data_IF_735377537828
#
_entry.id   IF_735377537828
#
_cell.length_a   1.000
_cell.length_b   1.000
_cell.length_c   1.000
_cell.angle_alpha   90.00
_cell.angle_beta   90.00
_cell.angle_gamma   90.00
#
_symmetry.space_group_name_H-M   'P 1'
#
loop_
_entity.id
_entity.type
_entity.pdbx_description
1 polymer ?
#
# COMPACT_ATOMS: atom_id res chain seq x y z
N UNK A 1 -24.87 29.69 35.65
CA UNK A 1 -25.78 28.79 34.56
C UNK A 1 -26.43 29.67 33.34
N UNK A 2 -26.07 30.66 32.89
CA UNK A 2 -26.91 31.31 31.71
C UNK A 2 -26.13 32.18 30.64
N UNK A 3 -24.71 31.82 30.56
CA UNK A 3 -23.80 32.18 29.74
C UNK A 3 -23.54 31.67 28.66
N UNK A 4 -24.55 30.37 28.26
CA UNK A 4 -23.41 29.41 27.01
C UNK A 4 -24.81 28.84 26.13
N UNK A 5 -25.97 29.70 26.19
CA UNK A 5 -27.32 29.62 25.07
C UNK A 5 -27.08 30.66 23.86
N UNK A 6 -26.17 32.10 23.53
CA UNK A 6 -25.97 32.98 23.12
C UNK A 6 -25.14 32.95 21.17
N UNK A 7 -24.51 31.48 21.41
CA UNK A 7 -23.47 31.54 20.32
C UNK A 7 -23.87 30.47 19.29
N UNK A 8 -25.52 29.76 19.21
CA UNK A 8 -25.48 28.61 18.38
C UNK A 8 -27.07 29.15 17.45
N UNK A 9 -27.48 30.51 17.38
CA UNK A 9 -28.30 31.13 16.79
C UNK A 9 -28.13 31.96 15.26
N UNK A 10 -27.01 32.21 14.70
CA UNK A 10 -26.71 32.90 13.72
C UNK A 10 -25.80 32.30 12.45
N UNK A 11 -26.49 30.90 12.30
CA UNK A 11 -26.08 30.60 11.05
C UNK A 11 -27.49 30.48 10.30
N UNK A 12 -28.67 30.82 10.17
CA UNK A 12 -29.70 30.81 9.50
C UNK A 12 -29.99 32.37 8.73
N UNK A 13 -29.38 32.55 7.37
CA UNK A 13 -29.88 32.77 6.32
C UNK A 13 -28.46 33.10 5.36
N UNK A 14 -28.60 32.54 4.42
CA UNK A 14 -29.03 32.76 3.03
C UNK A 14 -28.57 32.01 1.95
N UNK A 15 -30.02 31.19 1.91
CA UNK A 15 -30.22 30.95 0.44
C UNK A 15 -30.82 32.09 -0.84
N UNK A 16 -29.50 32.26 -1.38
CA UNK A 16 -29.85 32.52 -2.98
C UNK A 16 -29.20 32.34 -3.81
N UNK A 17 -30.35 31.30 -4.95
CA UNK A 17 -29.54 31.07 -6.04
C UNK A 17 -28.65 31.87 -7.21
N UNK A 18 -27.39 31.57 -7.22
CA UNK A 18 -26.82 32.04 -8.54
C UNK A 18 -26.03 31.19 -8.93
N UNK A 19 -26.80 30.68 -10.20
CA UNK A 19 -26.17 29.37 -11.10
C UNK A 19 -24.73 30.25 -11.51
N UNK A 20 -23.18 30.36 -10.87
CA UNK A 20 -22.46 30.56 -12.03
C UNK A 20 -21.67 28.92 -12.06
N UNK A 21 -21.87 28.99 -13.10
CA UNK A 21 -21.00 27.66 -14.12
C UNK A 21 -19.73 27.65 -14.05
N UNK A 22 -19.11 27.54 -13.08
CA UNK A 22 -17.30 27.67 -13.30
C UNK A 22 -16.85 26.42 -14.10
N UNK A 23 -16.75 26.49 -15.40
CA UNK A 23 -15.63 25.95 -15.92
C UNK A 23 -14.31 25.44 -15.37
N UNK A 24 -14.60 24.22 -14.37
CA UNK A 24 -13.43 23.23 -13.78
C UNK A 24 -12.49 23.13 -14.64
N UNK A 25 -11.32 23.59 -14.16
CA UNK A 25 -10.21 22.79 -15.58
C UNK A 25 -9.82 21.58 -15.15
N UNK A 26 -9.70 20.80 -15.94
CA UNK A 26 -9.64 19.30 -16.32
C UNK A 26 -8.47 18.72 -15.33
N UNK A 27 -7.79 18.90 -14.81
CA UNK A 27 -6.91 18.83 -13.53
C UNK A 27 -7.50 18.43 -12.21
N UNK A 28 -8.53 18.82 -11.82
CA UNK A 28 -9.15 18.88 -10.55
C UNK A 28 -10.01 17.91 -10.67
N UNK A 29 -10.24 17.15 -11.60
CA UNK A 29 -11.54 16.33 -11.37
C UNK A 29 -11.31 14.75 -11.10
N UNK A 30 -9.93 14.70 -10.67
CA UNK A 30 -9.32 13.22 -11.01
C UNK A 30 -9.20 12.68 -9.31
N UNK A 31 -9.34 13.35 -8.41
CA UNK A 31 -9.17 13.24 -7.13
C UNK A 31 -10.58 13.22 -6.90
N UNK A 32 -11.37 14.39 -6.90
CA UNK A 32 -12.49 14.78 -6.52
C UNK A 32 -13.67 13.30 -6.89
N UNK A 33 -13.75 13.11 -7.97
CA UNK A 33 -14.39 12.01 -8.55
C UNK A 33 -13.64 10.34 -7.93
N UNK A 34 -13.23 10.44 -7.40
CA UNK A 34 -12.53 9.09 -6.46
C UNK A 34 -13.54 9.12 -5.18
N UNK A 35 -14.24 9.93 -4.57
CA UNK A 35 -14.69 10.13 -3.64
C UNK A 35 -16.12 10.72 -3.45
N UNK A 36 -16.48 11.25 -4.97
CA UNK A 36 -18.00 11.43 -5.33
C UNK A 36 -18.94 10.03 -5.79
N UNK A 37 -19.63 9.60 -4.83
CA UNK A 37 -20.92 8.76 -4.95
C UNK A 37 -21.69 8.98 -6.37
N UNK A 38 -21.54 8.18 -7.25
CA UNK A 38 -22.31 7.75 -8.56
C UNK A 38 -23.75 8.08 -8.31
N UNK A 39 -24.25 9.53 -8.15
CA UNK A 39 -25.54 9.36 -8.10
C UNK A 39 -26.45 8.97 -9.22
N UNK A 40 -26.00 8.64 -10.51
CA UNK A 40 -26.59 7.78 -11.53
C UNK A 40 -26.92 6.37 -11.16
N UNK A 41 -26.21 5.48 -9.89
CA UNK A 41 -27.25 4.13 -9.35
C UNK A 41 -28.15 4.26 -8.56
N UNK A 42 -28.45 5.30 -7.83
CA UNK A 42 -29.37 5.20 -6.25
C UNK A 42 -30.84 5.40 -7.33
N UNK A 43 -31.35 4.82 -8.31
CA UNK A 43 -32.50 4.74 -8.65
C UNK A 43 -33.31 4.06 -9.48
N UNK A 44 -33.14 3.42 -10.33
CA UNK A 44 -33.70 2.37 -10.87
C UNK A 44 -33.26 0.95 -10.70
N UNK A 45 -34.06 0.52 -10.36
CA UNK A 45 -34.27 -1.14 -10.15
C UNK A 45 -34.59 -1.29 -11.54
N UNK A 46 -34.51 -2.13 -12.53
CA UNK A 46 -34.56 -2.96 -13.36
C UNK A 46 -36.06 -3.00 -13.26
N UNK A 47 -36.94 -2.37 -14.28
CA UNK A 47 -38.46 -3.45 -14.08
C UNK A 47 -38.25 -4.61 -14.52
N UNK A 48 -38.90 -5.33 -14.16
CA UNK A 48 -39.48 -6.69 -14.64
C UNK A 48 -39.69 -7.13 -16.20
N UNK A 49 -38.64 -7.39 -16.72
CA UNK A 49 -37.73 -7.67 -18.14
C UNK A 49 -38.71 -9.02 -18.33
N UNK A 50 -39.96 -9.36 -18.44
CA UNK A 50 -40.43 -10.27 -19.16
C UNK A 50 -39.78 -11.57 -19.84
N UNK A 51 -39.41 -12.56 -19.82
CA UNK A 51 -38.36 -13.32 -20.23
C UNK A 51 -38.73 -13.84 -21.53
N UNK A 52 -39.87 -13.48 -21.99
CA UNK A 52 -40.21 -13.59 -23.30
C UNK A 52 -40.20 -12.93 -24.58
N UNK A 53 -39.68 -11.62 -24.75
CA UNK A 53 -39.10 -10.73 -25.83
C UNK A 53 -37.87 -11.05 -26.26
N UNK A 54 -36.86 -11.98 -25.49
CA UNK A 54 -35.55 -12.00 -25.84
C UNK A 54 -35.50 -12.59 -26.83
N UNK A 55 -35.64 -13.80 -27.17
CA UNK A 55 -35.28 -14.53 -27.72
C UNK A 55 -35.57 -14.37 -29.90
N UNK A 56 -36.15 -13.27 -30.16
CA UNK A 56 -36.59 -12.98 -31.65
C UNK A 56 -35.65 -11.41 -32.19
N UNK A 57 -34.91 -11.17 -31.83
CA UNK A 57 -34.01 -9.96 -31.99
C UNK A 57 -32.62 -10.61 -32.91
N UNK A 58 -33.07 -11.50 -33.65
CA UNK A 58 -32.13 -12.07 -34.54
C UNK A 58 -31.40 -10.07 -35.09
N UNK A 59 -30.82 -9.55 -35.14
CA UNK A 59 -29.55 -8.08 -35.30
C UNK A 59 -29.34 -8.81 -36.51
N UNK A 60 -30.43 -8.24 -37.87
CA UNK A 60 -30.07 -8.04 -39.17
C UNK A 60 -29.16 -7.06 -39.72
N UNK A 61 -28.60 -6.17 -38.72
CA UNK A 61 -27.79 -5.33 -38.83
C UNK A 61 -26.57 -6.29 -39.86
N UNK A 62 -25.85 -5.77 -41.03
CA UNK A 62 -25.29 -5.98 -41.33
C UNK A 62 -23.67 -5.46 -40.35
N UNK A 63 -22.30 -6.51 -40.69
CA UNK A 63 -21.08 -6.61 -39.78
C UNK A 63 -21.11 -5.13 -40.04
N UNK A 64 -20.90 -4.13 -38.44
CA UNK A 64 -20.24 -3.27 -38.78
C UNK A 64 -19.10 -2.97 -39.43
N UNK A 65 -18.45 -2.19 -40.38
CA UNK A 65 -17.73 -2.04 -41.59
C UNK A 65 -15.69 -1.76 -40.50
N UNK A 66 -15.37 -2.31 -41.44
CA UNK A 66 -13.46 -2.27 -40.59
C UNK A 66 -13.42 -1.45 -40.44
N UNK A 67 -13.47 -0.18 -41.09
CA UNK A 67 -13.37 1.37 -40.38
C UNK A 67 -13.88 1.73 -39.33
N UNK A 68 -14.90 0.98 -38.37
CA UNK A 68 -15.01 1.20 -37.41
C UNK A 68 -13.98 1.05 -35.94
N UNK A 69 -13.17 -0.15 -36.50
CA UNK A 69 -11.85 -0.47 -35.69
C UNK A 69 -11.25 0.66 -35.41
N UNK A 70 -10.99 1.52 -34.68
CA UNK A 70 -9.79 2.35 -33.72
C UNK A 70 -8.65 1.82 -34.16
N UNK A 71 -7.94 2.43 -34.92
CA UNK A 71 -6.80 2.58 -35.08
C UNK A 71 -5.88 2.91 -34.42
N UNK A 72 -4.64 2.02 -33.74
CA UNK A 72 -4.32 2.21 -32.73
C UNK A 72 -3.71 3.76 -32.86
N UNK A 73 -3.39 5.27 -32.29
CA UNK A 73 -2.70 6.02 -32.57
C UNK A 73 -1.15 6.14 -32.90
N UNK A 74 -0.62 6.58 -33.62
CA UNK A 74 0.63 6.52 -34.07
C UNK A 74 1.25 6.85 -32.21
N UNK A 75 2.51 6.37 -31.92
CA UNK A 75 3.12 6.28 -30.66
C UNK A 75 4.06 7.49 -31.17
N UNK A 76 4.45 8.56 -30.71
CA UNK A 76 4.83 10.27 -30.22
C UNK A 76 5.66 10.08 -29.36
N UNK A 77 7.16 10.42 -29.45
CA UNK A 77 7.90 10.32 -28.35
C UNK A 77 7.43 11.20 -26.60
N UNK A 78 6.60 12.28 -27.18
CA UNK A 78 6.11 13.09 -26.01
C UNK A 78 4.64 11.85 -25.47
N UNK A 79 4.52 11.18 -25.75
CA UNK A 79 3.13 10.54 -25.10
C UNK A 79 3.62 8.98 -24.76
N UNK A 80 5.00 8.40 -24.85
CA UNK A 80 5.68 7.82 -24.53
C UNK A 80 6.00 7.34 -22.71
N UNK A 81 6.29 9.06 -22.02
CA UNK A 81 6.35 8.79 -20.77
C UNK A 81 5.25 9.41 -20.05
N UNK A 82 3.83 9.11 -20.52
CA UNK A 82 2.24 9.28 -19.96
C UNK A 82 2.00 7.73 -19.79
N UNK A 83 2.40 6.75 -21.10
CA UNK A 83 1.87 5.67 -20.91
C UNK A 83 2.99 4.48 -20.12
N UNK A 84 4.38 4.90 -19.86
CA UNK A 84 4.55 4.16 -19.19
C UNK A 84 4.55 4.73 -17.79
N UNK A 85 4.05 5.81 -17.29
CA UNK A 85 3.62 5.81 -15.71
C UNK A 85 2.45 5.39 -15.56
N UNK A 86 1.80 5.30 -16.82
CA UNK A 86 0.26 4.36 -16.51
C UNK A 86 0.66 2.41 -16.07
N UNK A 87 1.05 2.43 -17.43
CA UNK A 87 1.81 1.01 -17.09
C UNK A 87 2.45 0.80 -15.68
N UNK A 88 3.19 1.16 -15.38
CA UNK A 88 3.94 1.32 -14.33
C UNK A 88 3.02 1.53 -12.80
N UNK A 89 1.74 1.84 -13.10
CA UNK A 89 0.97 2.65 -11.87
C UNK A 89 1.90 3.13 -10.79
N UNK A 90 2.40 4.44 -11.66
CA UNK A 90 3.57 5.04 -10.91
C UNK A 90 3.33 5.91 -9.35
N UNK A 91 1.68 6.25 -9.21
CA UNK A 91 1.54 6.23 -7.48
C UNK A 91 1.73 5.01 -6.74
N UNK A 92 1.00 3.89 -7.22
CA UNK A 92 1.88 2.39 -6.63
C UNK A 92 2.86 2.14 -6.56
N UNK A 93 3.80 2.40 -7.70
CA UNK A 93 5.43 2.10 -7.47
C UNK A 93 5.96 3.46 -7.04
N UNK A 94 5.52 4.34 -6.06
CA UNK A 94 5.76 5.31 -5.39
C UNK A 94 6.03 5.28 -3.99
N UNK A 95 4.33 4.76 -3.42
CA UNK A 95 3.74 4.04 -2.13
C UNK A 95 5.31 2.36 -2.02
N UNK A 96 5.20 1.62 -2.86
CA UNK A 96 5.97 0.41 -2.86
C UNK A 96 7.42 1.01 -2.55
N UNK A 97 8.16 2.38 -3.46
CA UNK A 97 9.69 2.40 -2.91
C UNK A 97 9.54 3.28 -1.44
N UNK A 98 8.57 4.06 -0.91
CA UNK A 98 8.23 4.40 0.33
C UNK A 98 8.54 3.44 1.60
N UNK A 99 7.70 1.98 0.91
CA UNK A 99 7.74 1.21 2.18
C UNK A 99 9.44 0.11 2.36
N UNK A 100 10.15 0.28 1.16
CA UNK A 100 11.24 -0.12 1.05
C UNK A 100 12.58 0.93 1.73
N UNK A 101 11.82 2.48 1.28
CA UNK A 101 12.89 3.23 2.18
C UNK A 101 12.56 3.14 3.68
N UNK A 102 11.47 2.84 4.26
CA UNK A 102 10.60 2.56 5.31
C UNK A 102 11.60 1.56 6.63
N UNK A 103 11.36 0.01 5.76
CA UNK A 103 12.98 -0.94 5.78
C UNK A 103 14.29 -0.29 6.22
N UNK A 104 14.94 0.63 4.89
CA UNK A 104 16.35 0.95 5.02
C UNK A 104 16.31 2.25 6.69
N UNK A 105 15.31 3.03 6.57
CA UNK A 105 15.58 3.77 7.44
C UNK A 105 15.40 3.24 8.95
N UNK A 106 14.33 2.08 9.20
CA UNK A 106 14.29 1.37 10.75
C UNK A 106 15.79 0.65 10.55
N UNK A 107 16.35 0.27 9.89
CA UNK A 107 17.24 -0.89 9.79
C UNK A 107 18.52 -0.31 10.96
N UNK A 108 19.27 -0.69 12.03
CA UNK A 108 20.02 -0.72 12.77
C UNK A 108 21.42 -0.33 12.02
N UNK A 109 21.73 -1.20 10.68
CA UNK A 109 22.70 -1.56 9.74
C UNK A 109 23.06 0.12 8.99
N UNK A 110 23.73 0.85 9.03
CA UNK A 110 24.22 2.02 7.85
C UNK A 110 23.96 1.86 6.29
N UNK A 111 23.29 2.63 5.63
CA UNK A 111 23.47 2.30 3.77
C UNK A 111 24.15 3.49 3.19
N UNK A 112 24.81 3.13 2.62
CA UNK A 112 25.23 4.38 1.85
C UNK A 112 24.54 4.99 0.65
N UNK A 113 24.38 6.31 0.83
CA UNK A 113 23.82 6.62 -0.18
C UNK A 113 23.64 6.06 -1.62
N UNK A 114 24.99 5.70 -2.21
CA UNK A 114 24.66 4.73 -3.47
C UNK A 114 23.93 4.01 -3.59
N UNK A 115 23.76 2.74 -2.08
CA UNK A 115 22.94 1.20 -2.00
C UNK A 115 21.21 1.80 -1.94
N UNK A 116 21.25 3.54 -1.17
CA UNK A 116 19.66 4.06 -1.03
C UNK A 116 19.13 4.09 -2.03
N UNK A 117 19.88 5.03 -2.72
CA UNK A 117 19.47 5.00 -4.30
C UNK A 117 19.48 4.02 -5.22
N UNK A 118 20.27 3.07 -5.59
CA UNK A 118 20.08 1.98 -6.13
C UNK A 118 18.97 1.15 -5.36
N UNK A 119 18.45 1.22 -4.10
CA UNK A 119 17.63 0.43 -3.64
C UNK A 119 16.21 1.06 -4.20
N UNK A 120 16.25 2.67 -3.99
CA UNK A 120 14.59 2.85 -4.72
C UNK A 120 14.42 2.66 -5.68
N UNK A 121 15.47 2.96 -6.64
CA UNK A 121 15.01 3.20 -8.46
C UNK A 121 15.21 1.40 -8.56
N UNK A 122 15.85 0.21 -7.90
CA UNK A 122 15.72 -1.38 -8.56
C UNK A 122 14.04 -1.32 -7.95
N UNK A 123 13.37 -0.80 -6.59
CA UNK A 123 12.44 -1.29 -6.24
C UNK A 123 11.63 -0.70 -7.15
N UNK A 124 11.72 -0.03 -7.76
CA UNK A 124 10.08 1.26 -8.46
C UNK A 124 10.54 0.14 -9.90
N UNK A 125 11.83 0.17 -10.44
CA UNK A 125 11.82 -0.81 -11.91
C UNK A 125 11.24 -2.21 -11.29
N UNK A 126 11.66 -2.92 -10.49
CA UNK A 126 10.53 -3.92 -10.06
C UNK A 126 9.39 -4.05 -10.26
N UNK A 127 8.81 -3.05 -9.33
CA UNK A 127 7.27 -2.97 -9.34
C UNK A 127 7.24 -2.08 -10.53
N UNK A 128 7.35 -1.85 -11.36
CA UNK A 128 7.21 -0.89 -12.64
C UNK A 128 7.13 -2.48 -13.58
N UNK A 129 7.94 -3.56 -13.75
CA UNK A 129 7.84 -4.32 -14.23
C UNK A 129 6.26 -5.10 -13.77
N UNK A 130 6.48 -5.83 -12.68
CA UNK A 130 5.42 -6.13 -12.02
C UNK A 130 4.02 -5.60 -12.44
N UNK A 131 3.93 -4.74 -12.49
CA UNK A 131 2.51 -3.75 -12.36
C UNK A 131 2.54 -4.21 -14.21
N UNK A 132 3.09 -4.08 -15.13
CA UNK A 132 3.19 -4.08 -16.80
C UNK A 132 2.80 -5.06 -17.12
N UNK A 133 3.54 -6.53 -16.25
CA UNK A 133 2.82 -7.99 -16.30
C UNK A 133 1.40 -8.26 -15.70
N UNK A 134 0.97 -7.36 -15.05
CA UNK A 134 -0.30 -7.86 -14.47
C UNK A 134 -1.07 -7.14 -15.74
N UNK A 135 -1.03 -6.04 -15.88
CA UNK A 135 -1.71 -5.26 -16.63
C UNK A 135 -1.94 -6.07 -18.60
N UNK A 136 -0.46 -6.42 -18.77
CA UNK A 136 -0.77 -7.25 -19.78
C UNK A 136 -1.81 -8.51 -19.81
N UNK A 137 -1.55 -9.09 -18.27
CA UNK A 137 -2.54 -10.62 -18.62
C UNK A 137 -4.03 -10.24 -18.27
N UNK A 138 -4.07 -9.03 -17.56
CA UNK A 138 -5.70 -8.39 -17.36
C UNK A 138 -6.43 -7.76 -17.92
N UNK A 139 -6.23 -7.65 -19.55
CA UNK A 139 -6.69 -6.39 -20.82
C UNK A 139 -7.93 -7.00 -20.34
N UNK A 140 -8.72 -8.40 -20.50
CA UNK A 140 -10.36 -8.75 -21.12
C UNK A 140 -10.75 -8.28 -19.74
N UNK A 141 -10.23 -8.54 -18.65
CA UNK A 141 -10.94 -8.02 -17.34
C UNK A 141 -11.15 -6.66 -17.06
N UNK A 142 -10.14 -6.13 -17.01
CA UNK A 142 -9.48 -4.36 -16.88
C UNK A 142 -11.14 -3.86 -18.04
N UNK A 143 -11.02 -4.13 -19.27
CA UNK A 143 -12.31 -4.34 -19.63
C UNK A 143 -13.69 -4.31 -19.41
N UNK A 144 -13.68 -5.35 -18.94
CA UNK A 144 -15.11 -5.07 -18.04
C UNK A 144 -15.79 -4.18 -16.72
N UNK A 145 -14.19 -3.56 -16.25
CA UNK A 145 -14.28 -2.91 -14.99
C UNK A 145 -14.56 -1.40 -15.28
N UNK A 146 -15.42 -0.42 -14.82
CA UNK A 146 -15.47 0.75 -15.02
C UNK A 146 -13.93 2.04 -14.80
N UNK A 147 -13.30 1.45 -13.26
CA UNK A 147 -11.92 1.91 -13.42
C UNK A 147 -10.98 1.31 -13.90
N UNK A 148 -10.66 0.68 -14.31
CA UNK A 148 -9.62 -0.11 -15.14
C UNK A 148 -9.70 -0.04 -16.64
N UNK A 149 -10.91 -0.02 -17.45
CA UNK A 149 -11.12 0.22 -18.85
C UNK A 149 -10.42 1.49 -19.33
N UNK A 150 -9.96 2.35 -18.51
CA UNK A 150 -9.32 3.13 -19.36
C UNK A 150 -7.64 3.03 -19.24
N UNK A 151 -6.95 1.59 -19.19
CA UNK A 151 -5.90 1.62 -19.13
C UNK A 151 -5.45 1.40 -21.03
N UNK A 152 -4.04 1.57 -20.48
CA UNK A 152 -3.41 1.97 -21.76
C UNK A 152 -3.63 0.56 -22.81
N UNK A 153 -3.44 -0.68 -22.30
CA UNK A 153 -3.48 -1.71 -23.02
C UNK A 153 -5.16 -2.14 -23.53
N UNK A 154 -6.33 -2.07 -22.58
CA UNK A 154 -7.39 -1.84 -22.92
C UNK A 154 -8.02 -0.76 -23.84
N UNK A 155 -7.47 0.48 -23.91
CA UNK A 155 -7.62 1.56 -24.66
C UNK A 155 -6.94 1.32 -26.48
N UNK A 156 -5.93 -0.02 -26.51
CA UNK A 156 -5.45 0.27 -27.26
C UNK A 156 -4.20 1.25 -27.59
N UNK A 157 -3.71 1.79 -26.82
CA UNK A 157 -2.80 2.93 -26.78
C UNK A 157 -1.31 2.64 -27.49
N UNK A 158 -1.06 1.53 -27.41
CA UNK A 158 0.09 0.96 -27.01
C UNK A 158 0.35 -0.63 -27.53
N UNK A 159 1.13 -1.10 -27.95
CA UNK A 159 1.04 -2.81 -28.54
C UNK A 159 1.57 -3.48 -27.61
N UNK A 160 0.87 -4.67 -27.38
CA UNK A 160 1.04 -5.37 -26.28
C UNK A 160 3.09 -5.86 -26.47
N UNK A 161 3.58 -6.42 -27.49
CA UNK A 161 4.97 -6.19 -27.88
C UNK A 161 5.82 -5.33 -27.26
N UNK A 162 5.76 -4.28 -27.26
CA UNK A 162 6.17 -2.83 -27.12
C UNK A 162 5.93 -2.79 -24.99
N UNK A 163 4.83 -3.08 -24.67
CA UNK A 163 4.49 -3.22 -23.31
C UNK A 163 5.22 -4.23 -23.00
N UNK A 164 5.51 -5.62 -23.39
CA UNK A 164 5.81 -6.55 -23.05
C UNK A 164 7.84 -6.59 -22.89
N UNK A 165 8.35 -5.97 -23.89
CA UNK A 165 9.64 -5.36 -23.85
C UNK A 165 9.89 -4.18 -22.93
N UNK A 166 8.80 -3.10 -22.37
CA UNK A 166 9.13 -2.34 -21.49
C UNK A 166 9.38 -2.97 -19.81
N UNK A 167 8.29 -4.27 -20.05
CA UNK A 167 8.77 -4.91 -18.87
C UNK A 167 9.36 -6.05 -18.39
N UNK A 168 10.02 -6.65 -19.65
CA UNK A 168 11.12 -7.40 -19.41
C UNK A 168 12.59 -6.13 -19.16
N UNK A 169 12.38 -5.78 -19.79
CA UNK A 169 13.61 -4.26 -19.72
C UNK A 169 13.75 -3.85 -18.17
N UNK A 170 12.58 -3.40 -17.64
CA UNK A 170 12.13 -3.08 -16.26
C UNK A 170 12.89 -4.36 -15.48
N UNK A 171 12.00 -5.03 -15.54
CA UNK A 171 12.47 -6.62 -14.70
C UNK A 171 13.59 -7.32 -15.30
N UNK A 172 14.34 -6.91 -15.23
CA UNK A 172 15.71 -7.59 -15.87
C UNK A 172 17.01 -6.19 -15.21
N UNK A 173 16.57 -5.06 -15.36
CA UNK A 173 17.56 -3.52 -15.32
C UNK A 173 17.45 -3.70 -13.52
N UNK A 174 15.95 -3.77 -13.18
CA UNK A 174 15.52 -3.80 -11.60
C UNK A 174 17.16 -5.14 -10.57
N UNK A 175 16.41 -5.85 -10.83
CA UNK A 175 17.54 -7.09 -10.31
C UNK A 175 18.73 -6.86 -10.51
N UNK A 176 19.30 -6.65 -11.99
CA UNK A 176 20.80 -6.17 -11.48
C UNK A 176 21.18 -5.02 -11.00
N UNK A 177 20.75 -3.87 -10.92
CA UNK A 177 20.82 -2.77 -9.92
C UNK A 177 20.63 -3.38 -8.75
N UNK A 178 20.15 -4.19 -8.17
CA UNK A 178 19.87 -4.46 -6.91
C UNK A 178 21.35 -5.55 -6.50
N UNK A 179 21.28 -6.69 -7.20
CA UNK A 179 22.52 -7.28 -7.24
C UNK A 179 23.89 -6.60 -7.04
N UNK A 180 24.17 -5.40 -8.30
CA UNK A 180 25.47 -4.69 -8.09
C UNK A 180 25.84 -3.99 -7.44
N UNK A 181 24.21 -2.99 -6.82
CA UNK A 181 24.75 -1.86 -5.66
C UNK A 181 24.55 -1.67 -4.46
N UNK A 182 23.51 -2.85 -3.89
CA UNK A 182 22.95 -3.20 -2.83
C UNK A 182 23.82 -5.06 -2.28
N UNK A 183 22.66 -5.84 -2.87
CA UNK A 183 23.01 -7.37 -2.34
C UNK A 183 22.64 -8.50 -3.39
N UNK A 184 23.26 -9.65 -3.33
CA UNK A 184 22.10 -10.81 -3.80
C UNK A 184 20.67 -10.98 -3.38
N UNK A 185 20.93 -11.18 -2.01
CA UNK A 185 19.74 -10.97 -1.31
C UNK A 185 18.18 -10.30 -1.53
N UNK A 186 18.90 -9.12 -1.91
CA UNK A 186 18.05 -7.96 -2.19
C UNK A 186 17.08 -8.04 -3.52
N UNK A 187 18.15 -8.46 -4.67
CA UNK A 187 17.77 -9.19 -6.07
C UNK A 187 17.26 -10.19 -6.27
N UNK A 188 17.43 -10.56 -5.40
CA UNK A 188 16.55 -12.27 -5.28
C UNK A 188 14.78 -11.72 -4.52
N UNK A 189 15.00 -11.16 -3.45
CA UNK A 189 13.54 -10.59 -3.02
C UNK A 189 12.95 -10.08 -4.72
N UNK A 190 13.54 -8.72 -4.52
CA UNK A 190 12.43 -7.93 -6.25
C UNK A 190 12.18 -8.90 -7.38
N UNK A 191 13.14 -9.86 -7.94
CA UNK A 191 13.15 -10.92 -8.58
C UNK A 191 12.03 -11.94 -8.12
N UNK A 192 11.58 -12.02 -6.57
CA UNK A 192 10.84 -13.09 -6.29
C UNK A 192 9.42 -12.60 -6.28
N UNK A 193 9.09 -11.20 -6.11
CA UNK A 193 8.47 -10.02 -5.74
C UNK A 193 7.48 -9.94 -7.21
N UNK A 194 8.58 -9.64 -7.94
CA UNK A 194 7.86 -9.92 -9.69
C UNK A 194 7.49 -11.16 -9.84
N UNK A 195 7.73 -12.05 -9.47
CA UNK A 195 7.11 -13.45 -9.83
C UNK A 195 5.95 -14.14 -8.99
N UNK A 196 5.96 -13.73 -7.78
CA UNK A 196 4.68 -13.74 -6.99
C UNK A 196 3.19 -12.80 -7.81
N UNK A 197 3.84 -11.49 -7.88
CA UNK A 197 2.69 -10.68 -8.04
C UNK A 197 2.37 -10.70 -9.69
N UNK A 198 3.42 -11.09 -10.49
CA UNK A 198 2.74 -11.34 -12.06
C UNK A 198 2.15 -12.44 -12.77
N UNK A 199 3.32 -13.61 -11.87
CA UNK A 199 2.76 -15.13 -11.72
C UNK A 199 1.51 -15.72 -10.99
N UNK A 200 1.74 -15.99 -9.33
CA UNK A 200 1.11 -16.11 -8.87
C UNK A 200 0.00 -15.09 -8.40
N UNK A 201 -0.48 -14.31 -7.77
CA UNK A 201 -1.15 -13.70 -7.21
C UNK A 201 -2.28 -13.55 -8.65
N UNK A 202 -1.69 -12.72 -10.13
CA UNK A 202 -2.41 -12.37 -10.86
C UNK A 202 -3.46 -13.25 -11.53
N UNK A 203 -2.72 -14.51 -11.10
CA UNK A 203 -3.16 -15.78 -12.12
C UNK A 203 -4.32 -16.46 -10.34
N UNK A 204 -4.32 -16.27 -9.57
CA UNK A 204 -4.91 -16.78 -8.28
C UNK A 204 -6.19 -15.86 -8.43
N UNK A 205 -6.46 -14.63 -8.66
CA UNK A 205 -7.80 -13.38 -8.53
C UNK A 205 -8.73 -13.96 -9.18
N UNK A 206 -8.88 -15.60 -10.10
CA UNK A 206 -9.77 -15.79 -10.96
C UNK A 206 -9.75 -16.57 -10.23
N UNK A 207 -9.13 -17.65 -9.82
CA UNK A 207 -9.34 -19.31 -9.06
C UNK A 207 -9.40 -19.82 -8.05
N UNK A 208 -9.00 -18.08 -6.93
CA UNK A 208 -9.00 -19.21 -5.35
C UNK A 208 -9.72 -17.59 -4.66
N UNK A 209 -9.70 -17.39 -3.65
CA UNK A 209 -9.97 -16.60 -2.75
C UNK A 209 -8.61 -16.41 -1.81
N UNK A 210 -7.46 -17.31 -2.18
CA UNK A 210 -5.87 -17.24 -2.10
C UNK A 210 -5.36 -15.68 -2.59
N UNK A 211 -5.50 -15.53 -3.30
CA UNK A 211 -5.24 -13.91 -4.31
C UNK A 211 -4.78 -13.27 -3.32
N UNK A 212 -5.75 -12.85 -1.96
CA UNK A 212 -5.62 -12.06 -1.03
C UNK A 212 -4.58 -12.01 0.16
N UNK A 213 -4.21 -13.18 0.26
CA UNK A 213 -2.95 -13.50 1.32
C UNK A 213 -1.51 -13.74 -0.09
N UNK A 214 -1.98 -14.13 -1.40
CA UNK A 214 -0.69 -13.88 -1.91
C UNK A 214 -0.08 -12.51 -1.85
N UNK A 215 -1.06 -11.66 -2.29
CA UNK A 215 -1.30 -10.15 -2.31
C UNK A 215 -0.71 -9.84 -1.13
N UNK A 216 -1.32 -10.07 -0.12
CA UNK A 216 -0.40 -9.71 1.19
C UNK A 216 1.11 -9.79 1.74
N UNK A 217 1.61 -11.13 0.96
CA UNK A 217 2.82 -11.46 0.72
C UNK A 217 3.52 -10.21 0.04
N UNK A 218 3.14 -10.46 -1.46
CA UNK A 218 3.99 -9.66 -2.43
C UNK A 218 3.66 -8.32 -1.53
N UNK A 219 3.22 -7.69 -1.03
CA UNK A 219 2.85 -6.20 -0.06
C UNK A 219 3.84 -5.79 0.53
N UNK A 220 4.30 -7.18 1.55
CA UNK A 220 5.44 -6.63 2.30
C UNK A 220 6.56 -7.35 2.18
N UNK A 221 6.96 -7.50 1.15
CA UNK A 221 8.23 -7.95 0.49
C UNK A 221 9.13 -6.95 0.28
N UNK A 222 8.15 -5.49 -0.09
CA UNK A 222 9.39 -4.05 -0.25
C UNK A 222 10.04 -3.92 0.87
N UNK A 223 9.59 -3.70 2.29
CA UNK A 223 10.34 -3.30 3.15
C UNK A 223 11.36 -4.21 3.66
N UNK A 224 11.37 -5.87 3.49
CA UNK A 224 12.80 -6.67 3.78
C UNK A 224 13.28 -5.86 2.81
N UNK A 225 13.45 -5.90 1.28
CA UNK A 225 14.49 -5.22 0.29
C UNK A 225 14.85 -4.05 1.16
N UNK A 226 14.41 -2.81 1.42
CA UNK A 226 15.06 -2.20 2.28
C UNK A 226 16.15 -2.48 3.60
N UNK A 227 15.67 -3.38 4.04
CA UNK A 227 16.14 -4.09 5.33
C UNK A 227 17.63 -4.62 5.09
N UNK A 228 17.60 -5.71 3.77
CA UNK A 228 18.30 -6.13 2.99
C UNK A 228 19.71 -5.73 2.53
N UNK A 229 19.28 -4.41 2.00
CA UNK A 229 19.65 -3.50 1.45
C UNK A 229 20.91 -3.08 2.04
N UNK A 230 20.22 -2.77 3.13
CA UNK A 230 21.83 -2.64 4.67
C UNK A 230 22.89 -3.49 4.68
N UNK A 231 22.48 -4.91 4.65
CA UNK A 231 22.99 -5.91 4.66
C UNK A 231 22.55 -6.69 5.93
N UNK A 232 21.27 -6.31 5.87
CA UNK A 232 20.44 -7.10 7.21
C UNK A 232 20.04 -8.60 6.49
N UNK A 233 20.04 -9.73 7.71
CA UNK A 233 19.70 -11.12 7.11
C UNK A 233 18.23 -11.35 8.01
N UNK A 234 17.38 -11.95 6.95
CA UNK A 234 15.86 -12.24 7.00
C UNK A 234 15.55 -13.36 7.98
N UNK A 235 16.46 -14.62 8.22
CA UNK A 235 15.95 -15.68 8.69
C UNK A 235 17.20 -15.66 9.81
N UNK A 236 16.94 -16.09 10.87
CA UNK A 236 17.35 -16.71 12.41
C UNK A 236 18.62 -17.77 11.71
N UNK A 237 19.48 -18.06 12.35
CA UNK A 237 20.77 -19.43 12.23
C UNK A 237 21.36 -19.56 13.02
N UNK A 238 22.00 -20.44 13.18
CA UNK A 238 22.81 -21.17 14.13
C UNK A 238 23.38 -19.63 15.31
N UNK A 239 24.45 -18.94 14.25
CA UNK A 239 24.70 -18.07 14.41
C UNK A 239 24.40 -16.36 14.63
N UNK A 240 22.78 -16.63 14.41
CA UNK A 240 22.28 -15.44 14.10
C UNK A 240 20.86 -15.65 15.17
N UNK A 241 20.65 -15.65 16.04
CA UNK A 241 19.33 -15.98 17.72
C UNK A 241 18.92 -14.27 17.48
N UNK A 242 17.61 -14.85 17.75
CA UNK A 242 16.69 -13.94 17.95
C UNK A 242 16.88 -13.22 19.42
N UNK A 243 17.26 -11.82 19.84
CA UNK A 243 17.31 -11.17 20.68
C UNK A 243 16.39 -10.47 21.17
N UNK A 244 15.83 -10.49 22.78
CA UNK A 244 14.55 -10.04 23.07
C UNK A 244 15.03 -9.00 24.11
N UNK A 245 14.64 -7.70 23.67
CA UNK A 245 14.96 -6.02 24.40
C UNK A 245 13.67 -6.34 24.90
N UNK A 246 13.59 -6.43 26.39
CA UNK A 246 12.64 -6.74 27.64
C UNK A 246 12.65 -4.76 27.88
N UNK A 247 11.22 -4.21 28.52
CA UNK A 247 11.01 -2.90 29.15
C UNK A 247 12.43 -2.84 30.63
N UNK A 248 12.76 -1.94 30.51
CA UNK A 248 14.24 -1.67 32.16
C UNK A 248 13.30 -2.24 33.43
N UNK A 249 12.17 -2.75 33.60
CA UNK A 249 11.23 -2.97 34.96
C UNK A 249 11.47 -4.84 34.90
N UNK A 250 11.80 -5.27 33.50
CA UNK A 250 11.74 -6.82 33.64
C UNK A 250 12.73 -7.42 33.41
N UNK A 251 13.95 -6.48 32.72
CA UNK A 251 15.24 -6.79 32.56
C UNK A 251 16.01 -6.93 33.50
N UNK A 252 16.95 -8.08 33.29
CA UNK A 252 18.03 -8.23 34.42
C UNK A 252 19.28 -6.98 34.08
N UNK A 253 19.65 -6.41 35.00
CA UNK A 253 20.89 -5.14 34.77
C UNK A 253 22.03 -5.67 34.19
N UNK A 254 22.31 -7.18 34.43
CA UNK A 254 23.85 -7.77 33.79
C UNK A 254 23.77 -8.07 32.19
N UNK A 255 21.92 -7.91 31.88
CA UNK A 255 21.89 -7.90 29.98
C UNK A 255 21.80 -6.63 29.44
N UNK A 256 21.90 -5.74 30.49
CA UNK A 256 21.52 -4.49 29.17
C UNK A 256 22.47 -3.78 28.81
N UNK A 257 24.02 -4.34 28.63
CA UNK A 257 24.71 -4.37 28.07
C UNK A 257 25.28 -4.30 26.71
N UNK A 258 23.64 -4.42 26.03
CA UNK A 258 24.22 -4.29 24.59
C UNK A 258 22.88 -3.21 23.36
N UNK A 259 24.06 -2.24 22.93
CA UNK A 259 23.10 -1.25 22.40
C UNK A 259 22.10 -1.74 21.49
N UNK A 260 20.79 -2.04 21.34
CA UNK A 260 19.94 -2.36 20.37
C UNK A 260 19.93 -1.56 19.09
N UNK A 261 20.59 -0.64 19.13
CA UNK A 261 20.64 0.39 17.79
C UNK A 261 21.95 0.03 16.88
N UNK A 262 22.77 -0.90 17.56
CA UNK A 262 23.95 -1.77 17.05
C UNK A 262 23.90 -3.29 16.16
N UNK A 263 22.34 -4.02 16.55
CA UNK A 263 21.94 -5.15 16.24
C UNK A 263 21.32 -5.72 15.56
N UNK A 264 21.58 -6.57 14.37
CA UNK A 264 20.59 -6.97 13.38
C UNK A 264 20.04 -7.63 14.08
N UNK A 265 18.66 -7.82 14.07
CA UNK A 265 17.98 -8.83 15.17
C UNK A 265 16.83 -9.58 13.83
N UNK A 266 17.06 -10.83 14.32
CA UNK A 266 15.52 -11.68 13.07
C UNK A 266 14.55 -11.01 13.51
N UNK A 267 14.03 -10.33 14.53
CA UNK A 267 12.62 -10.24 14.90
C UNK A 267 12.50 -8.66 13.97
N UNK A 268 13.26 -7.71 13.81
CA UNK A 268 13.50 -7.05 13.38
C UNK A 268 12.60 -6.64 11.66
N UNK A 269 13.18 -7.82 10.78
CA UNK A 269 12.51 -7.88 9.46
C UNK A 269 11.09 -8.54 9.71
N UNK A 270 11.13 -9.56 10.52
CA UNK A 270 10.00 -10.29 10.85
C UNK A 270 8.49 -8.57 11.41
N UNK A 271 8.80 -8.04 11.97
CA UNK A 271 8.04 -6.90 12.40
C UNK A 271 7.62 -6.24 11.43
N UNK A 272 8.40 -5.78 10.57
CA UNK A 272 8.08 -5.03 9.47
C UNK A 272 7.43 -6.14 8.70
N UNK A 273 7.89 -7.33 8.33
CA UNK A 273 6.81 -8.34 6.90
C UNK A 273 5.67 -8.18 7.98
N UNK A 274 5.12 -8.57 9.46
CA UNK A 274 4.12 -8.20 9.89
C UNK A 274 3.65 -7.20 9.66
N UNK A 275 3.74 -6.09 9.57
CA UNK A 275 3.23 -5.02 9.78
C UNK A 275 2.28 -4.84 8.16
N UNK A 276 3.29 -4.66 7.90
CA UNK A 276 2.89 -4.97 6.38
C UNK A 276 1.50 -5.32 5.42
N UNK A 277 2.11 -6.96 6.41
CA UNK A 277 1.36 -8.43 5.67
C UNK A 277 -0.04 -7.82 6.50
N UNK A 278 -0.05 -7.79 7.09
CA UNK A 278 -1.43 -7.32 8.00
C UNK A 278 -2.38 -6.46 8.02
N UNK A 279 -1.59 -4.90 7.40
CA UNK A 279 -2.11 -3.59 7.35
C UNK A 279 -2.86 -4.24 5.81
N UNK A 280 -2.04 -4.51 5.24
CA UNK A 280 -3.05 -4.83 3.90
C UNK A 280 -4.79 -5.59 3.95
N UNK A 281 -4.89 -6.11 4.89
CA UNK A 281 -5.96 -7.02 4.99
C UNK A 281 -7.37 -5.51 5.61
N UNK A 282 -7.26 -4.91 6.50
CA UNK A 282 -8.35 -3.99 6.69
C UNK A 282 -8.35 -2.90 5.39
N UNK A 283 -7.31 -2.73 4.79
CA UNK A 283 -7.56 -1.81 3.71
C UNK A 283 -7.88 -2.34 2.63
N UNK A 284 -7.07 -3.64 2.24
CA UNK A 284 -7.69 -3.92 0.67
C UNK A 284 -9.36 -4.63 0.82
N UNK A 285 -9.49 -5.35 1.91
CA UNK A 285 -10.64 -6.07 1.98
C UNK A 285 -12.01 -4.29 2.11
N UNK A 286 -11.42 -3.53 2.58
CA UNK A 286 -12.58 -2.67 2.99
C UNK A 286 -12.74 -2.10 1.11
N UNK A 287 -11.59 -1.58 0.69
CA UNK A 287 -11.27 -1.09 -0.78
C UNK A 287 -12.49 -2.58 -2.00
N UNK A 288 -12.06 -4.06 -1.36
CA UNK A 288 -12.88 -4.68 -2.07
C UNK A 288 -14.23 -4.84 -2.16
N UNK A 289 -14.68 -4.46 -0.61
CA UNK A 289 -16.28 -4.29 -0.82
C UNK A 289 -16.96 -3.33 -1.06
N UNK A 290 -16.37 -2.18 -1.39
CA UNK A 290 -16.95 -1.17 -2.13
C UNK A 290 -17.14 -1.43 -3.73
N UNK A 291 -15.87 -2.08 -4.05
CA UNK A 291 -15.63 -2.37 -5.42
C UNK A 291 -16.55 -3.92 -6.08
N UNK A 292 -17.26 -4.94 -4.97
CA UNK A 292 -17.50 -6.02 -4.97
C UNK A 292 -18.43 -6.25 -6.43
N UNK A 293 -19.17 -5.15 -6.71
CA UNK A 293 -20.00 -5.45 -7.95
C UNK A 293 -19.25 -5.56 -8.79
N UNK A 294 -18.20 -4.98 -9.38
CA UNK A 294 -17.04 -4.79 -9.98
C UNK A 294 -16.09 -5.82 -10.49
N UNK A 295 -15.90 -6.10 -9.05
CA UNK A 295 -14.74 -8.19 -9.35
C UNK A 295 -16.31 -8.75 -9.69
N UNK A 296 -17.24 -8.75 -9.27
CA UNK A 296 -17.80 -10.05 -9.45
C UNK A 296 -18.47 -9.87 -11.21
N UNK A 297 -18.49 -8.59 -11.68
CA UNK A 297 -18.56 -8.35 -13.09
C UNK A 297 -17.78 -8.92 -13.70
N UNK A 298 -16.51 -8.89 -13.54
CA UNK A 298 -15.18 -9.34 -14.11
C UNK A 298 -14.91 -10.99 -13.96
N UNK A 299 -15.52 -11.09 -12.98
CA UNK A 299 -15.35 -13.11 -12.82
C UNK A 299 -14.18 -13.27 -11.94
N UNK A 300 -13.46 -12.47 -11.02
CA UNK A 300 -12.49 -12.64 -10.18
C UNK A 300 -12.97 -12.87 -9.08
N UNK A 301 -12.62 -14.25 -8.29
CA UNK A 301 -13.10 -14.57 -7.47
C UNK A 301 -12.11 -13.88 -5.83
N UNK A 302 -12.87 -12.98 -5.99
CA UNK A 302 -12.56 -12.01 -4.20
C UNK A 302 -13.06 -12.43 -3.41
N UNK A 303 -12.36 -12.16 -1.99
CA UNK A 303 -12.65 -12.75 -0.87
C UNK A 303 -14.39 -11.86 -0.58
N UNK A 304 -14.31 -10.56 -0.51
CA UNK A 304 -15.42 -9.53 -1.00
C UNK A 304 -16.54 -10.42 -1.44
N UNK A 305 -16.09 -11.00 -2.74
CA UNK A 305 -17.54 -11.20 -3.59
C UNK A 305 -18.05 -12.08 -3.13
N UNK A 306 -17.04 -13.43 -2.75
CA UNK A 306 -18.01 -14.75 -2.77
C UNK A 306 -18.11 -15.04 -1.24
N UNK A 307 -17.51 -14.67 0.26
CA UNK A 307 -18.26 -13.82 1.43
C UNK A 307 -17.48 -12.73 1.99
N UNK A 308 -18.88 -11.85 1.79
CA UNK A 308 -18.65 -10.66 2.66
C UNK A 308 -18.73 -10.57 3.90
N UNK A 309 -19.22 -11.21 4.55
CA UNK A 309 -18.43 -11.69 6.45
C UNK A 309 -17.56 -11.96 6.25
N UNK A 310 -17.23 -13.02 5.52
CA UNK A 310 -15.56 -12.89 5.84
C UNK A 310 -14.52 -12.67 5.39
N UNK A 311 -15.07 -11.81 4.71
CA UNK A 311 -14.12 -10.72 4.19
C UNK A 311 -13.70 -9.35 4.93
N UNK A 312 -14.84 -9.60 6.14
CA UNK A 312 -14.80 -8.52 7.20
C UNK A 312 -13.99 -8.89 8.53
N UNK A 313 -14.73 -10.21 9.08
CA UNK A 313 -14.00 -11.19 9.89
C UNK A 313 -12.48 -11.08 9.80
N UNK A 314 -11.73 -11.36 8.47
CA UNK A 314 -10.85 -11.57 7.96
C UNK A 314 -10.13 -10.09 8.22
N UNK A 315 -10.61 -8.99 8.08
CA UNK A 315 -9.87 -7.64 8.28
C UNK A 315 -9.95 -7.22 9.50
N UNK A 316 -11.10 -7.42 10.47
CA UNK A 316 -10.95 -7.50 12.02
C UNK A 316 -9.76 -8.00 12.57
N UNK A 317 -9.21 -9.43 12.53
CA UNK A 317 -8.62 -10.12 12.35
C UNK A 317 -7.14 -9.60 12.44
N UNK A 318 -6.94 -9.02 11.49
CA UNK A 318 -5.48 -8.61 10.94
C UNK A 318 -5.49 -6.93 11.65
N UNK A 319 -6.65 -6.16 11.75
CA UNK A 319 -6.52 -4.95 12.48
C UNK A 319 -6.11 -5.56 14.30
N UNK A 320 -6.62 -6.83 14.84
CA UNK A 320 -6.02 -7.38 16.26
C UNK A 320 -4.51 -7.16 16.20
N UNK A 321 -4.22 -8.27 14.93
CA UNK A 321 -2.96 -8.92 15.40
C UNK A 321 -2.07 -7.46 14.72
N UNK A 322 -2.34 -6.59 14.31
CA UNK A 322 -1.37 -4.78 14.28
C UNK A 322 -1.19 -4.99 15.36
N UNK A 323 -2.25 -4.57 16.82
CA UNK A 323 -1.48 -3.99 18.26
C UNK A 323 -0.41 -4.86 18.12
N UNK A 324 -0.53 -5.99 18.76
CA UNK A 324 0.52 -7.04 19.22
C UNK A 324 1.87 -6.55 18.33
N UNK A 325 1.94 -6.38 16.95
CA UNK A 325 3.15 -5.86 16.01
C UNK A 325 3.59 -4.67 16.43
N UNK A 326 2.71 -3.62 16.53
CA UNK A 326 3.22 -2.42 16.68
C UNK A 326 3.80 -2.64 18.13
N UNK A 327 2.74 -2.72 19.03
CA UNK A 327 3.13 -2.67 20.90
C UNK A 327 4.06 -3.38 21.17
N UNK A 328 4.33 -4.74 20.70
CA UNK A 328 4.89 -5.76 21.38
C UNK A 328 6.09 -5.94 20.45
N UNK A 329 5.76 -6.52 19.41
CA UNK A 329 7.36 -7.19 18.51
C UNK A 329 8.07 -6.04 17.85
N UNK A 330 7.95 -4.89 17.95
CA UNK A 330 9.04 -3.62 17.52
C UNK A 330 9.63 -3.05 18.22
N UNK A 331 9.07 -2.96 19.33
CA UNK A 331 9.79 -2.63 20.53
C UNK A 331 10.83 -3.64 21.02
N UNK A 332 10.30 -5.43 20.97
CA UNK A 332 11.14 -6.25 21.30
C UNK A 332 12.27 -6.52 20.86
N UNK A 333 11.60 -6.36 19.19
CA UNK A 333 12.93 -6.66 18.23
C UNK A 333 14.40 -5.45 18.31
N UNK A 334 14.26 -4.75 19.30
CA UNK A 334 15.37 -3.08 19.53
C UNK A 334 15.00 -2.31 18.52
N UNK A 335 14.17 -2.28 17.41
CA UNK A 335 14.06 -1.58 16.59
C UNK A 335 13.47 -0.31 17.10
N UNK A 336 12.98 -0.06 18.02
CA UNK A 336 12.04 1.40 18.45
C UNK A 336 11.95 0.71 20.07
N UNK A 337 11.73 2.16 21.11
CA UNK A 337 11.78 2.31 22.34
C UNK A 337 10.47 1.77 22.89
N UNK A 338 10.17 1.19 24.10
CA UNK A 338 8.70 0.91 24.66
C UNK A 338 7.64 2.47 24.55
N UNK A 339 8.46 3.18 24.32
CA UNK A 339 7.43 4.02 24.60
C UNK A 339 6.50 4.47 22.56
N UNK A 340 7.13 3.82 21.81
CA UNK A 340 6.50 2.91 20.72
C UNK A 340 4.97 2.32 20.82
N UNK A 341 5.17 1.27 22.19
CA UNK A 341 3.88 0.49 22.31
C UNK A 341 2.92 1.05 22.61
N UNK A 342 2.88 2.10 24.14
CA UNK A 342 2.56 3.10 24.07
C UNK A 342 1.23 3.76 23.21
N UNK A 343 2.55 4.79 22.38
CA UNK A 343 2.00 5.62 20.86
C UNK A 343 1.46 4.88 19.71
N UNK A 344 1.74 4.14 19.51
CA UNK A 344 0.64 2.88 18.40
C UNK A 344 -0.34 2.61 18.62
N UNK A 345 -0.74 2.58 20.14
CA UNK A 345 -2.45 2.00 20.33
C UNK A 345 -2.94 2.85 19.91
N UNK A 346 -2.93 4.38 19.68
CA UNK A 346 -3.72 5.36 19.38
C UNK A 346 -4.12 5.12 17.85
N UNK A 347 -3.36 5.03 16.85
CA UNK A 347 -3.80 4.88 15.82
C UNK A 347 -4.62 3.15 15.60
N UNK A 348 -3.89 2.21 16.09
CA UNK A 348 -3.91 1.21 16.06
C UNK A 348 -5.47 0.87 16.43
N UNK A 349 -6.19 1.11 17.62
CA UNK A 349 -7.52 1.20 18.22
C UNK A 349 -8.20 2.24 17.51
N UNK A 350 -7.94 3.12 16.39
CA UNK A 350 -8.91 3.71 15.49
C UNK A 350 -9.35 3.12 14.51
N UNK A 351 -7.83 2.43 13.91
CA UNK A 351 -8.27 1.28 12.99
C UNK A 351 -9.09 0.19 13.44
N UNK A 352 -8.47 -1.09 14.27
CA UNK A 352 -9.22 -1.68 14.73
C UNK A 352 -10.96 -1.24 15.35
N UNK A 353 -11.56 0.05 15.88
CA UNK A 353 -12.84 0.11 15.97
C UNK A 353 -13.30 0.47 14.83
N UNK A 354 -12.86 1.19 13.59
CA UNK A 354 -13.47 0.43 12.44
C UNK A 354 -13.78 -0.41 11.92
N UNK A 355 -12.71 -1.67 11.56
CA UNK A 355 -12.47 -2.72 11.25
C UNK A 355 -13.41 -3.83 11.97
N UNK A 356 -14.13 -3.54 13.35
CA UNK A 356 -15.43 -3.79 13.82
C UNK A 356 -16.07 -3.21 13.51
N UNK A 357 -16.67 -2.41 13.45
CA UNK A 357 -17.68 -1.47 12.90
C UNK A 357 -18.21 -2.49 11.59
N UNK A 358 -17.20 -2.29 10.73
CA UNK A 358 -17.63 -2.73 9.17
C UNK A 358 -17.92 -4.43 9.59
N UNK A 359 -16.98 -4.92 10.19
CA UNK A 359 -17.49 -6.58 10.34
C UNK A 359 -19.15 -6.54 11.27
N UNK A 360 -19.59 -5.98 12.38
CA UNK A 360 -20.91 -5.45 12.85
C UNK A 360 -21.71 -5.26 11.89
N UNK A 361 -21.90 -4.61 10.86
CA UNK A 361 -22.59 -3.95 10.10
C UNK A 361 -22.47 -4.57 8.87
N UNK A 362 -21.19 -4.93 7.84
CA UNK A 362 -21.06 -5.15 6.93
C UNK A 362 -22.05 -4.24 5.84
N UNK A 363 -21.70 -2.80 6.37
CA UNK A 363 -22.17 -1.90 5.57
C UNK A 363 -20.84 -0.80 4.89
N UNK A 364 -21.50 -0.37 3.66
CA UNK A 364 -20.35 0.18 2.36
C UNK A 364 -19.98 1.76 3.33
N UNK A 365 -21.28 2.37 4.48
CA UNK A 365 -20.38 3.18 5.15
C UNK A 365 -18.77 3.20 6.32
N UNK A 366 -19.61 1.86 6.77
CA UNK A 366 -17.95 1.70 7.52
C UNK A 366 -17.05 0.81 6.78
N UNK A 367 -17.14 0.42 5.77
CA UNK A 367 -16.39 -0.36 4.84
C UNK A 367 -15.52 0.78 4.00
N UNK A 368 -16.23 2.18 3.32
CA UNK A 368 -15.84 3.33 3.48
C UNK A 368 -14.80 3.77 4.85
N UNK A 369 -15.26 4.09 5.57
CA UNK A 369 -15.11 4.05 6.87
C UNK A 369 -13.46 3.68 7.07
N UNK A 370 -13.34 2.32 7.38
CA UNK A 370 -12.23 1.53 7.58
C UNK A 370 -11.59 1.83 6.07
N UNK A 371 -11.85 1.83 5.00
CA UNK A 371 -10.64 2.06 4.05
C UNK A 371 -9.57 3.58 4.39
N UNK A 372 -10.77 4.79 4.80
CA UNK A 372 -10.05 5.90 5.17
C UNK A 372 -8.74 5.65 6.26
N UNK A 373 -9.17 5.25 7.18
CA UNK A 373 -8.61 5.07 8.65
C UNK A 373 -7.19 4.45 8.00
N UNK A 374 -7.19 3.75 6.96
CA UNK A 374 -6.32 2.61 7.07
C UNK A 374 -5.24 3.52 6.34
N UNK A 375 -5.55 4.61 5.39
CA UNK A 375 -5.00 5.43 4.84
C UNK A 375 -4.10 6.01 5.14
N UNK A 376 -4.30 6.22 6.45
CA UNK A 376 -3.44 7.70 7.30
C UNK A 376 -2.78 6.42 8.16
N UNK A 377 -3.67 5.48 8.46
CA UNK A 377 -2.64 4.90 9.68
C UNK A 377 -1.21 4.55 9.21
N UNK A 378 -1.11 3.50 8.77
CA UNK A 378 0.25 3.34 7.52
C UNK A 378 1.31 4.27 8.44
N UNK A 379 1.02 5.51 7.42
CA UNK A 379 1.84 6.73 7.56
C UNK A 379 2.36 7.23 8.78
N UNK A 380 1.12 7.27 9.80
CA UNK A 380 1.21 7.35 11.17
C UNK A 380 2.22 6.48 12.16
N UNK A 381 1.96 4.97 11.82
CA UNK A 381 2.93 4.25 12.19
C UNK A 381 4.65 4.45 12.05
N UNK A 382 4.12 4.49 10.73
CA UNK A 382 5.71 4.31 9.93
C UNK A 382 6.30 5.93 10.74
N UNK A 383 6.18 6.81 10.84
CA UNK A 383 6.31 8.16 11.41
C UNK A 383 6.38 8.21 12.92
N UNK A 384 5.45 7.47 13.85
CA UNK A 384 6.03 7.06 14.50
C UNK A 384 7.13 5.85 15.44
N UNK A 385 7.44 4.94 14.58
CA UNK A 385 8.42 4.39 14.48
C UNK A 385 10.06 5.09 14.28
N UNK A 386 9.80 6.00 13.55
CA UNK A 386 11.03 7.17 13.14
C UNK A 386 11.48 7.84 14.40
N UNK A 387 9.95 8.23 14.79
CA UNK A 387 10.52 9.06 16.41
C UNK A 387 10.66 8.51 17.69
N UNK A 388 10.45 6.73 17.67
CA UNK A 388 10.79 6.01 18.59
C UNK A 388 12.02 4.56 18.26
N UNK A 389 12.50 5.27 16.78
CA UNK A 389 13.68 4.68 16.40
C UNK A 389 14.44 4.60 17.81
N UNK A 390 15.36 3.56 18.20
CA UNK A 390 16.21 3.40 18.75
C UNK A 390 17.74 3.94 18.16
N UNK A 391 18.88 4.64 19.03
CA UNK A 391 19.96 5.00 18.42
C UNK A 391 19.79 6.66 18.02
N UNK A 392 18.61 7.30 17.51
CA UNK A 392 18.25 8.40 17.59
C UNK A 392 18.25 9.19 18.70
N UNK A 393 19.53 9.96 18.82
CA UNK A 393 18.82 11.55 19.62
C UNK A 393 18.56 12.56 18.81
N UNK A 394 17.39 12.79 18.92
CA UNK A 394 16.64 14.28 18.76
C UNK A 394 17.42 14.74 19.57
N UNK A 395 17.76 15.09 20.72
CA UNK A 395 18.11 16.39 21.48
C UNK A 395 19.48 16.88 20.41
N UNK A 396 20.35 16.13 20.06
CA UNK A 396 21.40 16.69 18.92
C UNK A 396 21.20 17.30 17.87
N UNK A 397 20.01 16.76 17.00
CA UNK A 397 19.32 17.29 16.08
C UNK A 397 18.76 18.53 15.81
N UNK A 398 18.26 18.60 17.46
CA UNK A 398 17.58 19.61 17.13
C UNK A 398 18.70 20.88 18.35
N UNK A 399 19.70 20.83 18.37
CA UNK A 399 20.92 21.35 18.80
C UNK A 399 20.97 22.09 19.92
N UNK A 400 20.61 20.93 21.16
CA UNK A 400 20.73 20.54 22.44
C UNK A 400 22.15 20.66 22.59
N UNK A 401 23.25 21.40 22.34
CA UNK A 401 25.02 20.91 23.04
C UNK A 401 24.45 20.71 24.42
N UNK A 402 24.92 19.55 24.83
CA UNK A 402 24.88 19.35 26.40
C UNK A 402 26.31 19.38 27.07
N UNK A 403 26.18 20.68 27.59
CA UNK A 403 27.05 21.76 28.05
C UNK A 403 27.89 20.99 28.85
N UNK A 404 28.48 20.26 28.60
CA UNK A 404 29.46 18.85 29.65
C UNK A 404 31.08 19.25 29.15
N UNK A 405 31.83 20.78 28.69
CA UNK A 405 33.29 20.61 28.67
C UNK A 405 33.09 20.63 30.65
N UNK A 406 33.93 20.25 31.07
CA UNK A 406 34.49 20.38 32.42
C UNK A 406 35.90 20.50 31.60
N UNK A 407 36.43 22.27 31.89
CA UNK A 407 37.26 22.71 32.44
C UNK A 407 38.00 21.59 33.27
N UNK A 408 38.87 21.14 33.22
CA UNK A 408 40.05 20.78 34.33
C UNK A 408 41.25 20.25 33.27
N UNK A 409 41.97 21.65 33.31
CA UNK A 409 43.32 22.24 33.01
C UNK A 409 43.42 23.41 33.16
N UNK A 410 43.80 24.03 34.20
CA UNK A 410 44.69 24.92 34.94
C UNK A 410 45.15 24.81 36.51
N UNK A 411 46.73 23.83 36.22
CA UNK A 411 46.88 24.43 37.70
C UNK A 411 48.58 23.68 37.68
N UNK A 412 49.49 24.59 37.35
CA UNK A 412 50.80 24.22 38.07
C UNK A 412 51.68 22.82 36.87
#
# INVERSE_FOLDING_TARGET
MARLKILLSSWRICRTSRSFAAVASPRSLAFASFFNPNERWSGKRPGNIQPDVALNAQSTSPPAPLSTYRIPPVLTARALPKLYTQLSKSRLTFLVVLTSMAGVAISPLPASVPTLLATAVGTALCSASANTLNQLQEVPFDAQMVRTRMRPLVRKAIGSLHVTGFALATGTLGPILLYTMANPTTAALGLANIALYAGAYTWMKRRTIWNTWTGAVVGAIPPLMGWTACGGKLLPSATYIPEYFLPSFLSDPTVSSIDPSLIDNPLGPLALFMLLFSWQFPHFNALSHLYRGSYAQAGYKMLSVLSPAKNALVSLRHAIILIPTCSILFPLSGLTTWAFAATSLIPGSILLRAAWRMWRTGSEKDARSLFQHSLWHLPAILGLMMIHKNGVDWGEWFGKKDGTHTDSDTSS
#
